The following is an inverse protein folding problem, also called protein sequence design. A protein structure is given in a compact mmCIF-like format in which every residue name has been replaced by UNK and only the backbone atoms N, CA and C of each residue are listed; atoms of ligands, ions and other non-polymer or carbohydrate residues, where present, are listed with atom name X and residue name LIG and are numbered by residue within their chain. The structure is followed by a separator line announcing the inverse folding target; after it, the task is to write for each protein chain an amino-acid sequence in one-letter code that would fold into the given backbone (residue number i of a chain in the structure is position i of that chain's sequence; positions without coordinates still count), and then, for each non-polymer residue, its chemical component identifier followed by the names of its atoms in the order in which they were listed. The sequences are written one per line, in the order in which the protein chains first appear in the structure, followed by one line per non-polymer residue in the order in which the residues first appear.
data_IF_980445471845
#
_entry.id   IF_980445471845
#
_cell.length_a   1.000
_cell.length_b   1.000
_cell.length_c   1.000
_cell.angle_alpha   90.00
_cell.angle_beta   90.00
_cell.angle_gamma   90.00
#
_symmetry.space_group_name_H-M   'P 1'
#
loop_
_entity.id
_entity.type
_entity.pdbx_description
1 polymer ?
#
# COMPACT_ATOMS: atom_id res chain seq x y z
N UNK A 1 12.60 -6.61 -14.87
CA UNK A 1 13.13 -5.19 -14.63
C UNK A 1 12.40 -4.72 -13.21
N UNK A 2 12.90 -3.94 -12.62
CA UNK A 2 12.46 -3.16 -11.42
C UNK A 2 12.46 -1.78 -10.76
N UNK A 3 11.74 -1.02 -10.53
CA UNK A 3 11.95 0.17 -10.46
C UNK A 3 12.92 0.73 -9.34
N UNK A 4 13.77 1.21 -9.78
CA UNK A 4 14.52 1.55 -8.49
C UNK A 4 13.86 2.45 -7.25
N UNK A 5 14.58 1.73 -5.84
CA UNK A 5 13.51 2.33 -4.47
C UNK A 5 13.64 3.96 -4.44
N UNK A 6 14.41 4.92 -5.13
CA UNK A 6 14.76 6.60 -5.19
C UNK A 6 13.84 6.65 -5.83
N UNK A 7 13.10 6.30 -6.81
CA UNK A 7 11.74 6.66 -7.46
C UNK A 7 10.40 6.94 -6.34
N UNK A 8 10.71 6.33 -5.36
CA UNK A 8 9.70 7.14 -4.30
C UNK A 8 9.89 7.37 -3.26
N UNK A 9 11.48 7.95 -2.84
CA UNK A 9 11.46 9.02 -2.10
C UNK A 9 10.71 10.29 -2.26
N UNK A 10 9.91 10.85 -1.35
CA UNK A 10 9.68 12.11 -1.42
C UNK A 10 8.52 12.06 -1.99
N UNK A 11 7.34 10.87 -1.45
CA UNK A 11 6.02 11.22 -2.25
C UNK A 11 5.35 11.78 -0.96
N UNK A 12 4.43 12.61 -1.70
CA UNK A 12 3.69 13.43 -0.95
C UNK A 12 2.53 12.53 0.03
N UNK A 13 2.47 12.59 1.03
CA UNK A 13 1.10 12.12 2.05
C UNK A 13 1.33 10.33 1.84
N UNK A 14 2.36 10.08 1.71
CA UNK A 14 2.32 8.40 1.14
C UNK A 14 3.60 7.67 2.50
N UNK A 15 3.72 7.88 3.12
CA UNK A 15 4.61 7.80 4.49
C UNK A 15 4.21 6.29 4.79
N UNK A 16 3.81 5.46 4.11
CA UNK A 16 3.63 4.05 4.55
C UNK A 16 4.84 3.06 4.46
N UNK A 17 4.44 1.82 5.32
CA UNK A 17 5.85 0.83 5.21
C UNK A 17 5.57 0.48 4.08
N UNK A 18 6.76 -0.09 3.31
CA UNK A 18 6.58 -0.80 2.08
C UNK A 18 6.19 -2.35 2.48
N UNK A 19 5.44 -3.24 1.67
CA UNK A 19 5.58 -4.41 2.29
C UNK A 19 6.13 -5.35 1.08
N UNK A 20 6.24 -6.55 1.22
CA UNK A 20 6.30 -6.97 -0.42
C UNK A 20 5.82 -8.87 -0.30
N UNK A 21 5.86 -9.17 -1.34
CA UNK A 21 5.39 -10.73 -1.22
C UNK A 21 6.17 -11.36 -2.67
N UNK A 22 6.50 -12.42 -2.50
CA UNK A 22 6.89 -13.03 -3.88
C UNK A 22 6.31 -14.26 -4.14
N UNK A 23 5.63 -14.07 -5.55
CA UNK A 23 4.75 -14.82 -6.56
C UNK A 23 5.59 -15.33 -7.40
N UNK A 24 5.81 -16.34 -8.13
CA UNK A 24 6.43 -16.96 -9.04
C UNK A 24 7.66 -16.42 -9.52
N UNK A 25 8.29 -15.48 -8.57
CA UNK A 25 9.70 -15.21 -8.84
C UNK A 25 9.53 -13.55 -8.77
N UNK A 26 8.34 -12.92 -9.16
CA UNK A 26 7.74 -11.31 -9.16
C UNK A 26 7.92 -10.94 -7.71
N UNK A 27 7.87 -9.85 -7.70
CA UNK A 27 8.17 -9.11 -6.62
C UNK A 27 7.03 -7.92 -6.60
N UNK A 28 5.72 -8.41 -5.44
CA UNK A 28 4.87 -7.60 -5.41
C UNK A 28 4.42 -6.75 -4.01
N UNK A 29 4.45 -5.18 -4.29
CA UNK A 29 4.60 -4.49 -3.39
C UNK A 29 3.12 -4.58 -2.76
N UNK A 30 3.00 -4.06 -1.55
CA UNK A 30 1.30 -3.85 -1.02
C UNK A 30 2.05 -3.30 0.56
N UNK A 31 0.87 -2.33 0.72
CA UNK A 31 0.63 -1.69 1.86
C UNK A 31 -0.58 -2.36 2.77
N UNK A 32 -0.48 -2.51 4.14
CA UNK A 32 -1.01 -3.26 5.43
C UNK A 32 -0.60 -2.48 6.36
N UNK A 33 -1.88 -1.96 7.14
CA UNK A 33 -1.98 -0.99 8.13
C UNK A 33 -3.41 -0.98 8.79
N UNK A 34 -3.37 0.01 9.85
CA UNK A 34 -4.63 -0.61 10.91
C UNK A 34 -4.11 -1.86 12.04
N UNK A 35 -5.13 -2.38 13.15
CA UNK A 35 -4.72 -3.18 13.61
C UNK A 35 -5.12 -4.40 13.42
N UNK A 36 -3.88 -5.49 14.11
CA UNK A 36 -3.72 -7.09 13.09
C UNK A 36 -4.62 -7.82 13.21
N UNK A 37 -5.83 -8.10 13.74
CA UNK A 37 -7.17 -8.47 14.27
C UNK A 37 -8.36 -6.98 13.50
N UNK A 38 -7.47 -6.06 13.03
CA UNK A 38 -9.38 -5.20 12.71
C UNK A 38 -10.17 -6.26 11.58
N UNK A 39 -10.78 -5.94 10.90
CA UNK A 39 -11.47 -6.27 9.72
C UNK A 39 -10.98 -5.61 8.50
N UNK A 40 -10.75 -6.81 7.37
CA UNK A 40 -9.81 -6.58 6.21
C UNK A 40 -10.52 -5.91 4.79
N UNK A 41 -9.91 -4.63 4.64
CA UNK A 41 -10.47 -4.06 3.34
C UNK A 41 -9.38 -3.70 2.64
N UNK A 42 -10.02 -4.81 1.08
CA UNK A 42 -8.84 -4.45 0.42
C UNK A 42 -9.44 -3.60 -1.07
N UNK A 43 -8.01 -2.91 -0.86
CA UNK A 43 -8.07 -1.75 -2.20
C UNK A 43 -6.96 -1.83 -3.39
N UNK A 44 -7.91 -2.18 -4.19
CA UNK A 44 -7.78 -2.49 -5.57
C UNK A 44 -7.50 -1.18 -6.85
N UNK A 45 -6.45 -1.00 -6.99
CA UNK A 45 -6.14 0.34 -7.94
C UNK A 45 -6.73 -0.04 -9.28
N UNK A 46 -6.74 0.68 -10.32
CA UNK A 46 -6.73 0.34 -11.53
C UNK A 46 -5.87 0.84 -12.96
N UNK A 47 -6.26 1.64 -13.64
CA UNK A 47 -5.31 1.83 -14.76
C UNK A 47 -5.53 3.33 -14.93
N UNK A 48 -4.15 4.16 -15.12
CA UNK A 48 -2.56 3.66 -14.80
C UNK A 48 -2.29 4.30 -13.47
N UNK A 49 -2.78 3.50 -12.26
CA UNK A 49 -2.77 4.50 -10.92
C UNK A 49 -2.29 3.04 -10.29
N UNK A 50 -1.69 3.14 -9.01
CA UNK A 50 -0.93 1.98 -8.16
C UNK A 50 -1.67 2.24 -6.52
N UNK A 51 -0.89 2.24 -5.26
CA UNK A 51 -1.34 2.23 -4.32
C UNK A 51 -1.37 3.70 -3.82
N UNK A 52 -0.57 4.83 -4.33
CA UNK A 52 -0.84 5.84 -4.02
C UNK A 52 -1.85 6.47 -4.36
N UNK A 53 -2.87 5.90 -4.93
CA UNK A 53 -4.20 6.33 -5.08
C UNK A 53 -4.80 6.43 -3.74
N UNK A 54 -4.52 5.76 -2.74
CA UNK A 54 -5.95 5.22 -1.61
C UNK A 54 -5.42 6.24 -0.35
N UNK A 55 -3.88 6.93 -1.01
CA UNK A 55 -3.22 7.17 0.52
C UNK A 55 -4.18 8.34 1.26
N UNK A 56 -5.32 8.88 0.89
CA UNK A 56 -6.23 9.93 1.93
C UNK A 56 -7.56 8.72 2.89
N UNK A 57 -7.26 7.39 1.46
CA UNK A 57 -8.61 7.01 2.34
C UNK A 57 -7.87 5.99 3.45
N UNK A 58 -6.65 5.11 3.34
CA UNK A 58 -6.07 4.26 3.95
C UNK A 58 -6.06 4.61 5.72
N UNK A 59 -5.62 5.95 5.84
CA UNK A 59 -5.18 6.50 7.64
C UNK A 59 -6.69 6.36 8.25
N UNK A 60 -8.03 6.57 7.42
CA UNK A 60 -9.50 7.18 7.76
C UNK A 60 -9.72 5.60 8.12
N UNK A 61 -9.47 4.77 7.18
CA UNK A 61 -10.30 3.20 7.22
C UNK A 61 -9.49 2.65 8.90
N UNK A 62 -7.79 2.68 8.76
CA UNK A 62 -7.21 2.07 9.87
C UNK A 62 -7.56 2.48 11.28
N UNK A 63 -7.42 4.03 11.18
CA UNK A 63 -7.98 4.91 12.65
C UNK A 63 -9.79 4.40 12.66
N UNK A 64 -10.55 4.07 12.13
CA UNK A 64 -11.58 3.42 12.18
C UNK A 64 -11.65 1.95 13.00
N UNK A 65 -10.20 0.95 12.69
CA UNK A 65 -10.32 -0.14 13.38
C UNK A 65 -10.63 -1.58 12.16
N UNK A 66 -10.39 -0.73 10.67
CA UNK A 66 -10.46 -1.85 9.54
C UNK A 66 -8.86 -2.14 9.56
N UNK A 67 -8.62 -3.17 8.66
CA UNK A 67 -7.48 -3.41 7.86
C UNK A 67 -7.34 -3.18 6.80
#
# INVERSE_FOLDING_TARGET
MRTPDSQFENLKDFDFTPNYQEIDGLRIHYVDEGPKDGQPILLLHGQPTWGYLFRHMIKPLANAGFR
#
